data_IF_141002404585
#
_entry.id   IF_141002404585
#
_cell.length_a   1.000
_cell.length_b   1.000
_cell.length_c   1.000
_cell.angle_alpha   90.00
_cell.angle_beta   90.00
_cell.angle_gamma   90.00
#
_symmetry.space_group_name_H-M   'P 1'
#
loop_
_entity.id
_entity.type
_entity.pdbx_description
1 polymer ?
#
# COMPACT_ATOMS: atom_id res chain seq x y z
N UNK A 1 -5.44 -2.89 6.23
CA UNK A 1 -3.92 -3.92 5.84
C UNK A 1 -4.60 -5.39 5.48
N UNK A 2 -3.94 -6.23 4.49
CA UNK A 2 -4.88 -7.70 3.80
C UNK A 2 -4.64 -8.47 5.16
N UNK A 3 -4.93 -8.57 6.19
CA UNK A 3 -5.21 -9.63 7.48
C UNK A 3 -5.78 -9.40 8.59
N UNK A 4 -6.79 -10.10 9.29
CA UNK A 4 -7.50 -9.99 10.26
C UNK A 4 -7.14 -9.02 11.38
N UNK A 5 -7.34 -7.57 11.58
CA UNK A 5 -7.02 -6.72 12.92
C UNK A 5 -8.46 -5.88 12.99
N UNK A 6 -8.42 -5.75 14.01
CA UNK A 6 -9.63 -4.86 14.79
C UNK A 6 -8.93 -3.97 15.42
N UNK A 7 -10.11 -2.78 15.32
CA UNK A 7 -9.82 -1.65 16.62
C UNK A 7 -11.42 -1.28 16.78
N UNK A 8 -11.72 -1.96 17.82
CA UNK A 8 -12.48 -1.94 19.07
C UNK A 8 -13.10 -0.44 19.28
N UNK A 9 -14.15 0.32 18.79
CA UNK A 9 -14.51 1.76 18.88
C UNK A 9 -14.85 1.49 20.46
N UNK A 10 -14.08 2.18 21.26
CA UNK A 10 -14.74 3.05 22.67
C UNK A 10 -14.44 4.42 22.99
N UNK A 11 -14.68 5.08 24.02
CA UNK A 11 -14.05 6.42 24.21
C UNK A 11 -13.29 7.15 24.29
N UNK A 12 -12.13 6.28 24.04
CA UNK A 12 -11.04 6.98 23.80
C UNK A 12 -10.65 7.75 22.36
N UNK A 13 -9.92 8.40 22.05
CA UNK A 13 -9.09 9.24 21.37
C UNK A 13 -8.98 8.31 20.11
N UNK A 14 -7.72 7.50 20.67
CA UNK A 14 -7.60 6.64 19.57
C UNK A 14 -7.60 5.29 20.10
N UNK A 15 -8.32 4.26 20.09
CA UNK A 15 -9.04 2.84 19.77
C UNK A 15 -7.58 2.30 19.40
N UNK A 16 -7.21 0.93 20.59
CA UNK A 16 -5.95 0.45 20.34
C UNK A 16 -6.52 -0.54 18.57
N UNK A 17 -5.49 -0.93 18.22
CA UNK A 17 -5.68 -2.11 17.35
C UNK A 17 -5.09 -3.64 17.73
N UNK A 18 -5.69 -4.47 17.58
CA UNK A 18 -5.52 -5.75 18.05
C UNK A 18 -5.30 -6.47 16.76
N UNK A 19 -4.37 -7.42 16.31
CA UNK A 19 -4.35 -8.28 15.14
C UNK A 19 -4.98 -9.74 15.87
N UNK A 20 -6.04 -10.04 15.28
CA UNK A 20 -6.70 -10.79 14.95
C UNK A 20 -6.10 -12.23 14.18
N UNK A 21 -5.59 -14.03 14.90
CA UNK A 21 -5.21 -14.58 14.43
C UNK A 21 -4.25 -14.58 13.45
N UNK A 22 -2.96 -14.07 14.34
CA UNK A 22 -1.59 -13.56 13.02
C UNK A 22 -1.03 -14.75 12.58
N UNK A 23 -1.00 -15.57 12.41
CA UNK A 23 -0.50 -17.12 12.52
C UNK A 23 -1.18 -17.42 11.12
N UNK A 24 -2.78 -16.35 10.68
CA UNK A 24 -3.43 -16.55 9.14
C UNK A 24 -2.52 -15.07 8.50
N UNK A 25 -2.34 -14.41 8.84
CA UNK A 25 -1.87 -13.08 8.18
C UNK A 25 -1.29 -13.33 7.28
N UNK A 26 -0.38 -14.25 6.96
CA UNK A 26 0.60 -14.54 5.86
C UNK A 26 -0.09 -15.42 4.78
N UNK A 27 -1.42 -16.13 5.03
CA UNK A 27 -2.20 -16.87 3.93
C UNK A 27 -2.91 -15.90 3.39
N UNK A 28 -3.86 -14.70 4.10
CA UNK A 28 -4.76 -13.97 3.76
C UNK A 28 -3.97 -12.84 3.09
N UNK A 29 -3.01 -12.37 3.67
CA UNK A 29 -2.00 -11.69 2.38
C UNK A 29 -1.82 -12.37 1.11
N UNK A 30 -1.41 -13.51 1.11
CA UNK A 30 -0.72 -13.88 -0.25
C UNK A 30 -1.92 -14.26 -1.17
N UNK A 31 -2.83 -14.89 -0.73
CA UNK A 31 -4.73 -14.96 -1.17
C UNK A 31 -5.11 -13.24 -1.86
N UNK A 32 -5.02 -12.20 -1.13
CA UNK A 32 -5.10 -10.82 -1.45
C UNK A 32 -4.59 -10.77 -2.79
N UNK A 33 -2.77 -10.70 -2.55
CA UNK A 33 -2.06 -10.31 -3.24
C UNK A 33 -2.01 -11.16 -4.67
N UNK A 34 -2.74 -12.41 -4.76
CA UNK A 34 -2.87 -13.48 -6.08
C UNK A 34 -3.74 -12.82 -6.53
N UNK A 35 -5.03 -12.81 -6.05
CA UNK A 35 -6.15 -11.91 -6.23
C UNK A 35 -5.69 -10.53 -7.24
N UNK A 36 -5.11 -9.89 -6.65
CA UNK A 36 -4.69 -8.29 -7.14
C UNK A 36 -3.87 -8.72 -8.17
N UNK A 37 -2.72 -9.26 -8.71
CA UNK A 37 -2.30 -9.51 -10.09
C UNK A 37 -2.67 -10.24 -11.04
N UNK A 38 -3.63 -11.47 -10.49
CA UNK A 38 -4.42 -11.83 -11.38
C UNK A 38 -5.42 -10.68 -12.29
N UNK A 39 -6.20 -9.87 -11.34
CA UNK A 39 -7.07 -8.92 -12.13
C UNK A 39 -5.95 -7.74 -12.95
N UNK A 40 -5.34 -7.68 -12.13
CA UNK A 40 -4.20 -5.86 -12.87
C UNK A 40 -2.94 -6.03 -12.99
N UNK A 41 -2.58 -7.26 -12.88
CA UNK A 41 -0.66 -7.51 -13.13
C UNK A 41 0.23 -6.99 -12.44
N UNK A 42 0.96 -6.51 -13.15
CA UNK A 42 1.77 -6.32 -11.47
C UNK A 42 1.70 -5.07 -10.20
N UNK A 43 1.78 -5.22 -8.84
CA UNK A 43 1.17 -4.33 -7.77
C UNK A 43 2.45 -4.20 -7.21
N UNK A 44 2.42 -2.54 -7.16
CA UNK A 44 3.04 -2.13 -5.64
C UNK A 44 2.46 -1.55 -4.75
N UNK A 45 2.72 -2.42 -3.55
CA UNK A 45 2.08 -2.08 -2.27
C UNK A 45 3.13 -1.13 -1.77
N UNK A 46 2.39 0.13 -1.38
CA UNK A 46 2.97 1.52 -0.31
C UNK A 46 1.77 0.97 0.95
N UNK A 47 3.13 1.17 1.81
CA UNK A 47 2.54 1.31 3.13
C UNK A 47 3.09 2.75 3.86
N UNK A 48 1.77 3.42 3.97
CA UNK A 48 2.06 4.76 4.35
C UNK A 48 2.13 4.97 6.26
N UNK A 49 2.13 3.59 6.76
CA UNK A 49 1.40 3.64 8.14
C UNK A 49 2.71 3.72 9.21
N UNK A 50 2.52 4.57 10.14
CA UNK A 50 3.57 4.92 10.87
C UNK A 50 4.20 3.76 11.79
N UNK A 51 5.39 3.94 11.86
CA UNK A 51 6.87 3.49 12.46
C UNK A 51 6.12 3.12 14.09
N UNK A 52 5.74 3.69 14.55
CA UNK A 52 5.28 3.40 16.18
C UNK A 52 3.94 3.07 16.71
N UNK A 53 4.05 2.57 17.60
CA UNK A 53 2.54 2.83 18.67
C UNK A 53 1.64 1.87 17.73
N UNK A 54 0.61 1.16 18.22
CA UNK A 54 -0.22 0.05 17.45
C UNK A 54 -0.06 0.17 15.68
N UNK A 55 -0.04 1.32 15.31
CA UNK A 55 0.30 1.73 13.33
C UNK A 55 1.65 0.82 13.53
N UNK A 56 2.74 1.14 13.93
CA UNK A 56 3.68 0.29 13.56
C UNK A 56 3.80 -0.88 14.09
N UNK A 57 2.66 -1.73 14.88
CA UNK A 57 2.47 -3.06 15.26
C UNK A 57 2.08 -3.38 14.02
N UNK A 58 1.13 -3.05 13.06
CA UNK A 58 0.32 -3.39 12.07
C UNK A 58 1.28 -3.78 11.08
N UNK A 59 1.97 -2.54 10.44
CA UNK A 59 2.72 -2.14 9.60
C UNK A 59 4.25 -3.24 9.57
N UNK A 60 4.82 -3.56 10.94
CA UNK A 60 5.76 -4.48 11.02
C UNK A 60 5.03 -5.99 10.30
N UNK A 61 3.50 -6.30 10.96
CA UNK A 61 2.95 -7.55 10.83
C UNK A 61 2.53 -7.37 9.32
N UNK A 62 2.46 -6.82 8.51
CA UNK A 62 1.93 -6.42 7.01
C UNK A 62 3.50 -7.01 6.53
N UNK A 63 4.43 -6.20 6.63
CA UNK A 63 5.99 -6.56 6.00
C UNK A 63 6.19 -8.16 6.31
N UNK A 64 6.38 -8.39 7.48
CA UNK A 64 6.43 -9.83 7.34
C UNK A 64 5.53 -10.69 7.26
N UNK A 65 4.38 -10.52 6.92
CA UNK A 65 3.50 -10.79 5.75
C UNK A 65 3.36 -11.28 4.25
N UNK A 66 3.87 -10.22 3.74
CA UNK A 66 4.18 -9.82 2.86
C UNK A 66 5.75 -10.26 2.05
N UNK A 67 6.04 -10.14 3.13
CA UNK A 67 8.03 -10.44 2.69
C UNK A 67 7.80 -11.70 2.04
N UNK A 68 7.88 -13.09 2.42
CA UNK A 68 8.20 -14.59 1.55
C UNK A 68 7.16 -13.91 0.10
N UNK A 69 5.81 -13.24 -0.37
CA UNK A 69 5.56 -13.58 -1.19
C UNK A 69 5.93 -12.46 -2.25
N UNK A 70 6.87 -11.85 -1.78
CA UNK A 70 7.46 -11.07 -2.77
C UNK A 70 8.26 -11.25 -4.23
N UNK A 71 7.79 -10.06 -5.42
CA UNK A 71 8.50 -11.62 -6.65
C UNK A 71 8.45 -9.73 -7.33
N UNK A 72 8.98 -10.28 -8.66
CA UNK A 72 9.24 -9.11 -9.52
C UNK A 72 7.76 -8.23 -10.40
N UNK A 73 6.71 -9.14 -9.96
CA UNK A 73 5.29 -8.65 -10.10
C UNK A 73 4.74 -7.97 -9.19
N UNK A 74 5.25 -8.53 -7.95
CA UNK A 74 4.65 -7.72 -6.25
C UNK A 74 6.19 -7.46 -5.28
N UNK A 75 5.94 -5.83 -5.54
CA UNK A 75 6.63 -4.96 -4.90
C UNK A 75 6.46 -4.43 -3.76
N UNK A 76 7.21 -4.21 -2.05
CA UNK A 76 6.42 -3.92 -1.21
C UNK A 76 6.82 -2.11 -0.66
N UNK A 77 6.78 -1.02 -0.48
CA UNK A 77 7.45 -0.21 0.17
C UNK A 77 6.79 0.47 1.51
N UNK A 78 7.41 0.70 2.44
CA UNK A 78 7.16 0.87 3.51
C UNK A 78 7.52 2.38 3.46
N UNK A 79 6.64 3.53 3.69
CA UNK A 79 7.33 5.20 3.58
C UNK A 79 6.78 5.60 4.97
N UNK A 80 7.18 6.06 5.81
CA UNK A 80 6.68 6.62 6.90
C UNK A 80 6.56 8.13 6.80
N UNK A 81 4.89 8.09 6.37
CA UNK A 81 4.19 9.59 5.90
C UNK A 81 4.69 10.96 6.98
N UNK A 82 4.76 10.56 8.31
CA UNK A 82 4.63 11.15 9.22
C UNK A 82 6.42 11.24 9.40
N UNK A 83 7.00 10.30 9.70
CA UNK A 83 8.74 11.10 9.85
C UNK A 83 8.97 12.05 8.84
N UNK A 84 8.65 11.15 7.44
CA UNK A 84 9.33 11.56 6.61
C UNK A 84 8.66 12.88 6.13
N UNK A 85 7.45 13.30 5.71
CA UNK A 85 6.57 14.49 5.35
C UNK A 85 6.53 15.69 6.79
N UNK A 86 6.07 15.10 7.32
CA UNK A 86 5.54 15.75 8.68
C UNK A 86 4.04 16.32 8.71
N UNK A 87 4.12 17.64 8.87
CA UNK A 87 3.03 18.66 8.82
C UNK A 87 3.33 19.40 7.19
N UNK A 88 4.79 20.04 6.70
CA UNK A 88 5.04 21.30 6.14
C UNK A 88 6.17 20.51 4.98
N UNK A 89 6.12 19.70 5.19
CA UNK A 89 7.56 19.11 3.83
C UNK A 89 6.89 18.16 2.97
N UNK A 90 6.75 18.11 2.29
CA UNK A 90 5.81 17.45 0.56
C UNK A 90 6.43 17.50 -0.15
N UNK A 91 7.71 18.12 -0.43
CA UNK A 91 8.76 18.41 -1.21
C UNK A 91 9.49 16.81 -1.07
N UNK A 92 9.20 16.45 0.04
CA UNK A 92 9.94 14.90 0.47
C UNK A 92 8.98 13.88 0.19
N UNK A 93 7.79 13.83 -0.43
CA UNK A 93 7.39 13.11 -1.43
C UNK A 93 7.88 12.55 -2.34
N UNK A 94 8.79 13.52 -3.32
CA UNK A 94 9.82 13.17 -4.61
C UNK A 94 10.51 11.89 -4.01
N UNK A 95 10.97 11.62 -2.61
CA UNK A 95 11.99 10.47 -2.11
C UNK A 95 10.57 9.57 -2.50
N UNK A 96 9.48 8.97 -2.40
CA UNK A 96 8.59 8.48 -2.99
C UNK A 96 8.66 8.10 -4.52
N UNK A 97 8.55 9.16 -4.92
CA UNK A 97 8.70 9.42 -6.62
C UNK A 97 9.17 8.87 -7.38
N UNK A 98 10.78 9.05 -6.48
CA UNK A 98 11.47 8.47 -7.34
C UNK A 98 11.93 7.31 -6.65
N UNK A 99 11.39 6.56 -5.93
CA UNK A 99 11.38 4.95 -5.69
C UNK A 99 9.96 4.33 -6.57
N UNK A 100 9.01 4.64 -7.32
CA UNK A 100 8.45 4.35 -7.88
C UNK A 100 8.35 4.80 -9.21
N UNK A 101 9.00 5.78 -9.64
CA UNK A 101 9.12 6.19 -10.82
C UNK A 101 9.13 5.12 -12.22
N UNK A 102 10.41 3.92 -12.01
CA UNK A 102 10.11 3.05 -12.73
C UNK A 102 8.98 1.85 -13.03
N UNK A 103 8.07 1.84 -11.86
CA UNK A 103 6.88 0.91 -11.76
C UNK A 103 5.80 1.69 -12.25
N UNK A 104 5.75 2.60 -12.40
CA UNK A 104 4.60 3.90 -13.20
C UNK A 104 4.76 3.71 -14.27
N UNK A 105 6.14 4.03 -15.02
CA UNK A 105 6.93 3.95 -16.52
C UNK A 105 6.41 2.45 -17.08
N UNK A 106 7.05 1.27 -16.42
CA UNK A 106 6.50 0.19 -16.43
C UNK A 106 5.35 -0.03 -17.27
N UNK A 107 4.45 0.22 -15.87
CA UNK A 107 2.78 0.01 -15.75
C UNK A 107 2.06 0.48 -16.53
N UNK A 108 2.61 1.91 -16.67
CA UNK A 108 1.63 2.75 -17.68
C UNK A 108 -0.15 2.71 -17.38
N UNK A 109 -0.48 3.33 -18.35
CA UNK A 109 -1.88 3.76 -18.09
C UNK A 109 -2.65 3.05 -19.54
N UNK A 110 -4.33 3.26 -19.59
CA UNK A 110 -4.57 2.71 -21.02
C UNK A 110 -5.04 3.56 -21.81
N UNK A 111 -4.86 3.87 -22.90
CA UNK A 111 -4.51 5.40 -23.99
C UNK A 111 -5.91 4.38 -24.89
N UNK A 112 -6.90 5.32 -25.14
CA UNK A 112 -7.59 4.66 -26.49
C UNK A 112 -7.56 5.79 -27.65
N UNK A 113 -7.40 5.57 -28.76
CA UNK A 113 -7.31 6.34 -29.87
C UNK A 113 -9.03 7.04 -30.13
N UNK A 114 -9.19 8.06 -30.96
CA UNK A 114 -10.86 8.47 -31.07
C UNK A 114 -11.62 7.32 -31.48
N UNK A 115 -10.80 6.36 -32.29
CA UNK A 115 -11.76 5.04 -32.78
C UNK A 115 -12.02 3.88 -31.59
N UNK A 116 -11.41 4.32 -29.90
CA UNK A 116 -11.78 3.58 -29.19
C UNK A 116 -10.79 2.24 -29.38
N UNK A 117 -9.82 1.96 -29.79
CA UNK A 117 -8.83 1.40 -30.60
C UNK A 117 -7.24 1.52 -29.10
N UNK A 118 -7.11 0.40 -28.43
CA UNK A 118 -6.22 0.49 -28.04
C UNK A 118 -4.76 0.83 -28.12
N UNK A 119 -4.03 1.79 -27.77
CA UNK A 119 -3.16 2.68 -27.72
C UNK A 119 -1.72 2.28 -27.17
N UNK A 120 -2.42 2.15 -25.52
CA UNK A 120 -1.57 1.75 -24.57
C UNK A 120 -2.67 0.63 -23.62
N UNK A 121 -1.70 0.01 -22.73
CA UNK A 121 -2.35 -0.62 -21.37
C UNK A 121 -1.87 -0.98 -20.29
N UNK A 122 -2.52 -0.98 -18.99
CA UNK A 122 -1.95 -0.68 -17.99
C UNK A 122 -1.86 -1.87 -17.59
N UNK A 123 -0.74 -2.05 -17.10
CA UNK A 123 -0.44 -3.40 -16.61
C UNK A 123 0.26 -3.87 -15.38
N UNK A 124 -0.02 -2.65 -14.42
CA UNK A 124 -0.38 -2.79 -13.14
C UNK A 124 -0.83 -1.83 -12.36
N UNK A 125 -0.79 -1.94 -10.98
CA UNK A 125 -1.41 -1.37 -9.65
C UNK A 125 -0.47 -0.45 -8.79
N UNK A 126 -0.69 0.52 -8.73
CA UNK A 126 0.02 0.87 -6.94
C UNK A 126 -1.54 0.93 -5.98
N UNK A 127 -1.26 0.00 -5.21
CA UNK A 127 -1.49 0.15 -4.05
C UNK A 127 -1.47 0.83 -2.71
N UNK A 128 -1.91 1.95 -2.27
CA UNK A 128 -1.69 2.54 -0.66
C UNK A 128 -2.52 1.64 0.14
N UNK A 129 -1.68 1.68 1.43
CA UNK A 129 -2.88 1.83 2.53
C UNK A 129 -1.69 2.43 3.69
N UNK A 130 -3.14 3.35 4.90
CA UNK A 130 -3.13 3.77 5.29
C UNK A 130 -4.18 4.43 6.51
N UNK A 131 -3.55 4.13 7.76
CA UNK A 131 -4.87 3.96 9.07
C UNK A 131 -5.36 4.96 9.49
N UNK A 132 -4.63 6.63 8.71
CA UNK A 132 -5.72 7.97 9.63
C UNK A 132 -5.46 8.86 8.11
N UNK A 133 -6.83 9.29 7.66
CA UNK A 133 -6.95 10.69 6.86
C UNK A 133 -7.12 10.54 5.61
N UNK A 134 -8.20 10.60 5.15
CA UNK A 134 -9.01 11.02 3.31
C UNK A 134 -7.60 11.79 3.00
N UNK A 135 -6.92 12.38 3.58
CA UNK A 135 -5.99 13.78 3.07
C UNK A 135 -4.64 13.22 2.54
N UNK A 136 -4.26 11.77 3.47
CA UNK A 136 -2.60 11.29 2.39
C UNK A 136 -2.82 10.39 1.14
N UNK A 137 -4.14 10.01 0.85
CA UNK A 137 -4.28 9.41 -0.52
C UNK A 137 -4.61 10.33 -1.40
N UNK A 138 -5.08 11.69 -1.33
CA UNK A 138 -5.49 12.61 -2.10
C UNK A 138 -4.67 13.56 -2.62
N UNK A 139 -3.53 13.59 -1.69
CA UNK A 139 -2.07 14.45 -2.53
C UNK A 139 -1.64 13.93 -3.90
N UNK A 140 -2.19 14.97 -4.46
CA UNK A 140 -1.80 14.16 -6.08
C UNK A 140 -0.92 15.96 -6.96
#
# INVERSE_FOLDING_TARGET
MPFLWEQIVDLTYKPKFEIVKPEEAARVAERHFLDLRKKYGSVLAIDLVNTTGGEGRLSEKFASAVQPILSDDLRYIHFDFHKICGHVHFERLSILYDQIADFLDKNGYLLLNDKGEKMKEQLGVVRTNCIDCLDRTNVT
#
